data_IF_859437303302
#
_entry.id   IF_859437303302
#
_cell.length_a   1.000
_cell.length_b   1.000
_cell.length_c   1.000
_cell.angle_alpha   90.00
_cell.angle_beta   90.00
_cell.angle_gamma   90.00
#
_symmetry.space_group_name_H-M   'P 1'
#
loop_
_entity.id
_entity.type
_entity.pdbx_description
1 polymer ?
#
# COMPACT_ATOMS: atom_id res chain seq x y z
N UNK A 1 23.69 -20.54 -8.59
CA UNK A 1 23.03 -21.83 -10.10
C UNK A 1 22.32 -20.71 -11.22
N UNK A 2 22.97 -20.35 -12.29
CA UNK A 2 22.31 -19.40 -13.05
C UNK A 2 21.29 -20.69 -13.53
N UNK A 3 20.26 -19.89 -13.43
CA UNK A 3 18.97 -20.43 -13.96
C UNK A 3 18.36 -19.83 -15.41
N UNK A 4 17.98 -20.46 -16.60
CA UNK A 4 18.08 -19.97 -17.84
C UNK A 4 16.89 -19.35 -17.96
N UNK A 5 16.98 -18.57 -18.90
CA UNK A 5 16.46 -17.12 -19.61
C UNK A 5 15.01 -17.93 -19.61
N UNK A 6 13.78 -17.28 -18.20
CA UNK A 6 12.57 -17.43 -19.03
C UNK A 6 12.06 -17.45 -20.14
N UNK A 7 11.31 -17.87 -20.69
CA UNK A 7 10.55 -18.29 -22.35
C UNK A 7 9.63 -17.18 -22.54
N UNK A 8 8.78 -16.76 -21.28
CA UNK A 8 7.30 -15.62 -21.47
C UNK A 8 8.20 -14.07 -20.81
N UNK A 9 8.44 -13.61 -22.00
CA UNK A 9 8.89 -11.93 -22.17
C UNK A 9 8.00 -11.09 -22.32
N UNK A 10 8.20 -9.98 -21.51
CA UNK A 10 7.67 -8.67 -21.43
C UNK A 10 7.81 -7.77 -21.95
N UNK A 11 7.11 -7.50 -23.60
CA UNK A 11 8.10 -6.66 -24.39
C UNK A 11 7.08 -5.15 -23.95
N UNK A 12 7.94 -4.09 -23.98
CA UNK A 12 6.98 -2.98 -23.00
C UNK A 12 8.18 -1.69 -24.77
N UNK A 13 7.28 -1.75 -25.67
CA UNK A 13 7.76 -1.14 -27.24
C UNK A 13 9.50 -1.56 -27.72
N UNK A 14 9.21 -2.69 -28.20
CA UNK A 14 10.03 -3.19 -28.34
C UNK A 14 11.39 -3.35 -27.72
N UNK A 15 11.32 -2.89 -26.16
CA UNK A 15 12.37 -3.60 -25.99
C UNK A 15 12.06 -4.83 -24.41
N UNK A 16 12.77 -6.12 -24.69
CA UNK A 16 12.97 -6.97 -24.06
C UNK A 16 13.22 -6.52 -22.34
N UNK A 17 12.00 -6.22 -21.61
CA UNK A 17 12.07 -5.88 -19.86
C UNK A 17 12.67 -7.20 -19.80
N UNK A 18 12.42 -8.62 -19.68
CA UNK A 18 12.34 -9.26 -19.23
C UNK A 18 14.07 -10.61 -19.35
N UNK A 19 14.14 -10.05 -20.31
CA UNK A 19 15.96 -9.70 -20.70
C UNK A 19 16.98 -8.61 -19.70
N UNK A 20 16.32 -7.48 -19.86
CA UNK A 20 16.85 -6.17 -19.29
C UNK A 20 16.37 -6.81 -17.79
N UNK A 21 15.48 -7.15 -17.19
CA UNK A 21 16.01 -7.43 -15.92
C UNK A 21 16.74 -9.00 -15.73
N UNK A 22 16.69 -9.49 -16.47
CA UNK A 22 18.07 -10.93 -16.23
C UNK A 22 19.14 -10.60 -16.51
N UNK A 23 19.71 -9.50 -17.19
CA UNK A 23 21.25 -8.79 -17.24
C UNK A 23 21.31 -7.89 -16.11
N UNK A 24 20.08 -7.19 -15.63
CA UNK A 24 20.36 -6.33 -14.71
C UNK A 24 20.93 -7.11 -13.24
N UNK A 25 19.92 -8.47 -13.06
CA UNK A 25 20.17 -9.39 -12.00
C UNK A 25 21.44 -9.92 -11.89
N UNK A 26 21.63 -10.48 -13.10
CA UNK A 26 22.84 -11.43 -13.40
C UNK A 26 24.64 -10.23 -12.76
N UNK A 27 24.70 -8.86 -13.30
CA UNK A 27 25.00 -7.96 -12.45
C UNK A 27 25.47 -7.51 -11.23
N UNK A 28 24.32 -7.83 -10.58
CA UNK A 28 23.86 -7.58 -8.93
C UNK A 28 24.27 -8.93 -8.09
N UNK A 29 24.18 -9.81 -8.69
CA UNK A 29 24.83 -11.08 -8.67
C UNK A 29 26.51 -10.86 -7.91
N UNK A 30 26.64 -10.47 -9.13
CA UNK A 30 28.36 -10.72 -9.06
C UNK A 30 28.67 -9.11 -8.37
N UNK A 31 28.00 -7.95 -8.21
CA UNK A 31 27.99 -7.13 -7.41
C UNK A 31 28.25 -7.91 -5.63
N UNK A 32 27.26 -8.73 -5.62
CA UNK A 32 27.07 -9.31 -4.05
C UNK A 32 28.11 -10.59 -4.01
N UNK A 33 28.86 -11.04 -4.93
CA UNK A 33 29.81 -11.69 -4.92
C UNK A 33 31.21 -11.16 -4.81
N UNK A 34 31.21 -10.47 -4.72
CA UNK A 34 32.50 -9.37 -4.69
C UNK A 34 32.82 -8.43 -3.83
N UNK A 35 31.53 -8.40 -3.73
CA UNK A 35 31.51 -6.92 -1.94
C UNK A 35 31.85 -7.62 -0.48
N UNK A 36 31.32 -9.11 -0.24
CA UNK A 36 31.06 -9.87 0.67
C UNK A 36 30.18 -9.56 1.72
N UNK A 37 30.14 -8.36 2.11
CA UNK A 37 28.95 -7.79 2.74
C UNK A 37 28.01 -6.53 2.05
N UNK A 38 27.23 -6.37 2.29
CA UNK A 38 26.26 -5.45 1.63
C UNK A 38 25.30 -5.17 2.99
N UNK A 39 25.09 -3.88 2.98
CA UNK A 39 24.49 -2.93 3.76
C UNK A 39 22.89 -3.06 2.94
N UNK A 40 21.27 -3.46 3.79
CA UNK A 40 20.60 -3.68 2.96
C UNK A 40 19.97 -2.54 2.99
N UNK A 41 20.03 -1.64 3.90
CA UNK A 41 19.74 -0.03 3.90
C UNK A 41 20.04 0.86 2.60
N UNK A 42 21.06 0.79 2.04
CA UNK A 42 21.46 1.04 0.82
C UNK A 42 21.86 0.17 -0.33
N UNK A 43 21.16 -0.92 -0.50
CA UNK A 43 21.29 -1.51 -1.44
C UNK A 43 19.67 -2.26 -1.68
N UNK A 44 18.87 -1.94 -1.39
CA UNK A 44 17.18 -2.75 -1.00
C UNK A 44 17.05 -3.06 -2.67
N UNK A 45 17.31 -2.20 -3.59
CA UNK A 45 16.92 -2.56 -4.96
C UNK A 45 17.66 -3.78 -5.66
N UNK A 46 18.81 -3.63 -5.44
CA UNK A 46 19.89 -4.67 -5.57
C UNK A 46 19.43 -5.83 -5.18
N UNK A 47 19.36 -5.68 -3.70
CA UNK A 47 18.34 -7.31 -2.89
C UNK A 47 17.68 -7.58 -3.70
N UNK A 48 16.24 -6.51 -4.34
CA UNK A 48 15.44 -6.90 -4.71
C UNK A 48 15.69 -7.69 -5.98
N UNK A 49 16.45 -7.27 -6.78
CA UNK A 49 17.09 -7.91 -7.85
C UNK A 49 17.18 -9.46 -7.45
N UNK A 50 17.93 -9.85 -6.71
CA UNK A 50 18.20 -11.24 -6.46
C UNK A 50 17.11 -11.85 -6.02
N UNK A 51 15.65 -11.92 -5.80
CA UNK A 51 14.80 -12.29 -5.82
C UNK A 51 13.85 -12.33 -6.75
N UNK A 52 14.19 -12.15 -8.23
CA UNK A 52 13.52 -12.02 -9.57
C UNK A 52 12.48 -10.56 -9.33
N UNK A 53 13.27 -9.33 -8.72
CA UNK A 53 11.67 -8.44 -8.52
C UNK A 53 12.43 -7.48 -8.72
N UNK A 54 12.32 -6.40 -9.45
CA UNK A 54 12.32 -4.88 -10.17
C UNK A 54 11.58 -3.65 -8.87
N UNK A 55 12.02 -3.49 -8.08
CA UNK A 55 11.71 -2.78 -7.31
C UNK A 55 11.97 -1.08 -7.90
N UNK A 56 10.95 -0.46 -8.20
CA UNK A 56 11.02 1.17 -8.97
C UNK A 56 9.90 1.78 -7.89
N UNK A 57 10.85 3.10 -7.55
CA UNK A 57 10.72 3.94 -6.55
C UNK A 57 10.66 5.60 -7.35
N UNK A 58 9.86 6.52 -7.26
CA UNK A 58 9.40 7.53 -8.23
C UNK A 58 11.11 7.97 -7.56
N UNK A 59 11.63 9.26 -8.70
CA UNK A 59 13.09 9.69 -8.34
C UNK A 59 14.05 9.08 -7.59
N UNK A 60 13.90 7.54 -7.19
CA UNK A 60 14.99 7.46 -6.97
C UNK A 60 16.00 6.11 -7.65
N UNK A 61 15.70 5.90 -8.66
CA UNK A 61 16.58 5.04 -9.72
C UNK A 61 18.24 4.95 -9.30
N UNK A 62 18.28 3.69 -8.93
CA UNK A 62 19.99 3.83 -8.55
C UNK A 62 20.47 3.62 -10.10
N UNK A 63 21.72 4.00 -9.78
CA UNK A 63 22.94 4.41 -11.17
C UNK A 63 22.64 2.66 -12.01
N UNK A 64 22.59 1.75 -11.43
CA UNK A 64 22.39 0.57 -11.86
C UNK A 64 21.36 0.09 -12.86
N UNK A 65 20.08 0.28 -12.54
CA UNK A 65 19.07 0.41 -12.73
C UNK A 65 18.60 1.06 -14.21
N UNK A 66 19.11 2.53 -13.81
CA UNK A 66 19.55 3.60 -14.79
C UNK A 66 19.94 3.01 -16.34
N UNK A 67 21.40 2.22 -15.60
CA UNK A 67 22.39 1.61 -17.07
C UNK A 67 21.62 0.77 -17.34
N UNK A 68 20.46 0.07 -16.96
CA UNK A 68 19.98 -1.23 -17.91
C UNK A 68 18.84 -0.70 -18.37
N UNK A 69 18.21 -0.36 -17.55
CA UNK A 69 16.55 0.32 -18.37
C UNK A 69 16.44 1.49 -18.34
N UNK A 70 17.21 2.07 -18.47
CA UNK A 70 17.25 4.10 -18.60
C UNK A 70 15.89 4.73 -17.86
N UNK A 71 16.28 6.11 -17.32
CA UNK A 71 15.15 7.01 -16.91
C UNK A 71 13.66 6.61 -17.07
N UNK A 72 13.63 7.29 -18.20
CA UNK A 72 12.59 7.17 -19.26
C UNK A 72 11.86 5.71 -19.27
N UNK A 73 12.69 4.83 -19.28
CA UNK A 73 11.62 3.41 -19.48
C UNK A 73 11.20 3.15 -17.64
N UNK A 74 12.06 3.29 -17.19
CA UNK A 74 11.98 3.23 -15.40
C UNK A 74 10.56 3.65 -14.85
N UNK A 75 10.59 5.07 -15.29
CA UNK A 75 9.29 6.21 -15.33
C UNK A 75 8.28 6.02 -15.83
N UNK A 76 8.13 5.05 -17.05
CA UNK A 76 7.29 4.77 -17.81
C UNK A 76 6.50 3.44 -16.95
N UNK A 77 7.30 2.48 -16.87
CA UNK A 77 7.11 1.44 -15.73
C UNK A 77 6.34 1.83 -14.39
N UNK A 78 6.59 2.72 -13.74
CA UNK A 78 6.00 2.93 -13.32
C UNK A 78 5.10 3.70 -12.88
N UNK A 79 4.37 4.66 -13.60
CA UNK A 79 3.55 5.45 -13.83
C UNK A 79 2.71 4.39 -14.53
N UNK A 80 2.88 3.07 -15.51
CA UNK A 80 1.68 2.23 -15.88
C UNK A 80 1.48 1.39 -14.86
N UNK A 81 2.17 1.24 -13.84
CA UNK A 81 1.75 0.29 -12.38
C UNK A 81 1.51 1.33 -11.12
N UNK A 82 1.53 2.62 -10.72
CA UNK A 82 1.16 3.31 -10.18
C UNK A 82 -0.04 3.66 -10.44
N UNK A 83 -1.18 3.22 -9.75
CA UNK A 83 -2.68 3.41 -9.70
C UNK A 83 -3.26 4.35 -8.42
N UNK A 84 -2.30 5.10 -8.05
CA UNK A 84 -2.50 6.06 -6.77
C UNK A 84 -3.16 7.20 -7.69
N UNK A 85 -3.95 8.11 -7.48
CA UNK A 85 -4.13 8.98 -7.74
C UNK A 85 -3.68 10.19 -6.78
N UNK A 86 -2.12 10.58 -7.26
CA UNK A 86 -1.36 11.45 -6.06
C UNK A 86 -2.03 12.94 -6.58
N UNK A 87 -3.21 13.23 -7.86
CA UNK A 87 -3.65 14.79 -7.89
C UNK A 87 -5.20 14.57 -7.17
N UNK A 88 -5.46 13.30 -6.73
CA UNK A 88 -6.90 13.58 -6.49
C UNK A 88 -7.25 14.70 -5.37
N UNK A 89 -8.03 15.47 -5.89
CA UNK A 89 -8.63 16.73 -5.25
C UNK A 89 -10.27 16.53 -5.17
N UNK A 90 -10.76 16.34 -3.53
CA UNK A 90 -12.25 16.58 -2.90
C UNK A 90 -12.40 17.78 -3.23
N UNK A 91 -13.40 17.87 -4.02
CA UNK A 91 -14.78 19.03 -4.69
C UNK A 91 -14.52 20.13 -2.86
N UNK A 92 -14.36 21.02 -3.61
CA UNK A 92 -14.55 22.41 -2.32
C UNK A 92 -15.57 22.22 -1.57
N UNK A 93 -16.89 21.97 -1.86
CA UNK A 93 -17.99 21.87 -1.21
C UNK A 93 -18.38 20.54 -0.22
N UNK A 94 -17.93 19.49 -1.19
CA UNK A 94 -18.06 18.16 -0.25
C UNK A 94 -16.77 18.79 1.04
N UNK A 95 -15.92 18.90 0.72
CA UNK A 95 -14.60 19.01 1.92
C UNK A 95 -14.92 19.80 3.03
N UNK A 96 -15.96 20.85 2.68
CA UNK A 96 -16.22 22.20 3.50
C UNK A 96 -17.42 21.60 4.16
N UNK A 97 -18.71 20.41 3.32
CA UNK A 97 -19.72 20.00 4.58
C UNK A 97 -18.83 18.73 5.47
N UNK A 98 -18.03 18.29 5.14
CA UNK A 98 -17.38 17.25 6.02
C UNK A 98 -17.05 18.06 6.92
N UNK A 99 -16.02 18.83 6.94
CA UNK A 99 -15.21 20.09 7.77
C UNK A 99 -16.41 20.68 8.94
N UNK A 100 -17.45 20.94 8.59
CA UNK A 100 -18.32 21.78 8.90
C UNK A 100 -19.13 20.58 9.68
N UNK A 101 -19.28 19.35 9.63
CA UNK A 101 -20.05 18.32 10.35
C UNK A 101 -18.92 18.09 11.48
N UNK A 102 -17.78 17.84 11.04
CA UNK A 102 -16.46 17.00 11.96
C UNK A 102 -16.43 18.96 12.91
N UNK A 103 -16.48 19.91 12.46
CA UNK A 103 -16.18 20.80 13.35
C UNK A 103 -17.25 20.87 14.58
N UNK A 104 -18.28 20.73 14.11
CA UNK A 104 -19.36 21.37 14.47
C UNK A 104 -19.80 19.86 16.29
N UNK A 105 -19.92 18.51 15.48
CA UNK A 105 -19.22 17.56 16.17
C UNK A 105 -18.03 18.01 17.64
N UNK A 106 -16.97 18.26 17.21
CA UNK A 106 -16.15 18.56 18.05
C UNK A 106 -16.44 19.80 19.12
N UNK A 107 -16.84 21.06 18.47
CA UNK A 107 -17.72 22.16 19.16
C UNK A 107 -18.76 21.78 20.66
N UNK A 108 -19.59 20.06 20.22
CA UNK A 108 -20.62 19.85 20.98
C UNK A 108 -21.89 20.74 20.44
N UNK A 109 -21.69 21.10 19.18
CA UNK A 109 -23.13 21.84 18.84
C UNK A 109 -24.06 21.06 17.80
N UNK A 110 -23.40 19.49 17.69
CA UNK A 110 -24.43 18.42 16.92
C UNK A 110 -23.75 17.48 17.58
N UNK A 111 -24.62 16.53 18.32
CA UNK A 111 -24.33 15.13 18.61
C UNK A 111 -23.77 13.92 17.32
N UNK A 112 -22.64 13.56 17.95
CA UNK A 112 -21.85 12.39 17.16
C UNK A 112 -22.82 11.59 16.39
N UNK A 113 -23.81 11.19 16.47
CA UNK A 113 -24.17 10.25 16.03
C UNK A 113 -25.38 11.11 14.83
N UNK A 114 -25.91 11.84 15.03
CA UNK A 114 -26.17 13.05 14.01
C UNK A 114 -25.36 13.34 13.25
N UNK A 115 -24.24 13.27 13.45
CA UNK A 115 -23.05 14.02 12.59
C UNK A 115 -22.52 12.55 11.38
N UNK A 116 -22.95 11.44 12.38
CA UNK A 116 -22.71 10.57 11.43
C UNK A 116 -23.81 10.48 10.34
N UNK A 117 -24.66 10.43 10.86
CA UNK A 117 -26.17 10.18 9.91
C UNK A 117 -26.02 11.31 8.74
N UNK A 118 -25.68 12.55 8.78
CA UNK A 118 -25.40 13.55 8.28
C UNK A 118 -23.84 13.21 6.80
N UNK A 119 -22.90 12.52 7.31
CA UNK A 119 -21.86 12.01 6.75
C UNK A 119 -22.45 11.03 5.59
N UNK A 120 -23.48 10.11 6.19
CA UNK A 120 -23.70 9.24 5.24
C UNK A 120 -24.72 9.92 4.68
N UNK A 121 -25.47 10.74 4.41
CA UNK A 121 -26.61 11.56 3.85
C UNK A 121 -25.98 12.23 2.60
N UNK A 122 -24.48 12.76 2.98
CA UNK A 122 -23.79 13.55 2.13
C UNK A 122 -22.88 12.06 0.96
N UNK A 123 -22.84 11.24 1.87
CA UNK A 123 -22.52 10.11 0.73
C UNK A 123 -22.92 9.42 -0.48
N UNK A 124 -24.58 9.78 -0.18
CA UNK A 124 -25.24 8.98 -1.36
C UNK A 124 -25.93 10.02 -2.09
N UNK A 125 -25.68 11.42 -2.08
CA UNK A 125 -25.28 12.44 -2.88
C UNK A 125 -25.19 12.37 -4.29
N UNK A 126 -26.02 12.56 -5.41
CA UNK A 126 -25.39 12.06 -6.73
C UNK A 126 -23.93 12.57 -7.33
N UNK A 127 -24.14 13.93 -7.30
CA UNK A 127 -22.87 14.90 -7.56
C UNK A 127 -21.66 14.22 -6.43
N UNK A 128 -21.63 13.37 -6.14
CA UNK A 128 -20.04 13.20 -5.47
C UNK A 128 -19.64 11.61 -5.57
N UNK A 129 -18.47 11.93 -5.89
CA UNK A 129 -18.10 10.49 -6.90
C UNK A 129 -17.49 9.36 -5.92
N UNK A 130 -17.58 8.28 -6.37
CA UNK A 130 -17.16 6.78 -5.59
C UNK A 130 -15.97 7.06 -4.52
N UNK A 131 -15.33 8.15 -4.82
CA UNK A 131 -13.95 8.00 -4.21
C UNK A 131 -13.74 8.81 -3.28
N UNK A 132 -14.67 9.92 -3.03
CA UNK A 132 -15.70 10.63 -2.24
C UNK A 132 -16.76 9.98 -1.77
N UNK A 133 -17.53 9.33 -1.62
CA UNK A 133 -17.74 8.58 -1.35
C UNK A 133 -17.52 7.44 0.10
N UNK A 134 -16.68 7.07 -0.65
CA UNK A 134 -15.46 6.15 0.22
C UNK A 134 -15.20 6.88 1.34
N UNK A 135 -14.44 7.79 1.00
CA UNK A 135 -13.94 8.86 2.02
C UNK A 135 -14.84 8.96 3.13
N UNK A 136 -16.30 9.90 2.49
CA UNK A 136 -16.89 10.32 3.66
C UNK A 136 -17.53 9.15 4.43
N UNK A 137 -17.58 7.81 3.84
CA UNK A 137 -18.01 6.66 4.93
C UNK A 137 -17.15 6.04 5.36
N UNK A 138 -15.95 6.27 5.36
CA UNK A 138 -14.94 6.19 5.99
C UNK A 138 -14.55 6.83 7.59
N UNK A 139 -14.50 8.12 7.58
CA UNK A 139 -14.60 9.17 8.27
C UNK A 139 -15.76 9.08 9.50
N UNK A 140 -17.30 8.96 8.91
CA UNK A 140 -18.16 8.22 9.36
C UNK A 140 -18.00 6.94 10.68
N UNK A 141 -17.37 6.40 10.28
CA UNK A 141 -17.05 5.07 10.47
C UNK A 141 -16.27 5.29 11.81
N UNK A 142 -14.99 6.42 11.36
CA UNK A 142 -13.65 6.97 12.19
C UNK A 142 -13.84 7.52 13.45
N UNK A 143 -15.43 8.03 13.14
CA UNK A 143 -16.29 9.05 14.67
C UNK A 143 -16.23 8.03 15.33
N UNK A 144 -16.77 6.29 15.06
CA UNK A 144 -17.53 5.68 16.41
C UNK A 144 -15.71 5.15 17.14
N UNK A 145 -14.98 5.21 16.76
CA UNK A 145 -13.43 4.49 16.80
C UNK A 145 -12.26 5.60 17.58
N UNK A 146 -12.26 6.83 17.16
CA UNK A 146 -11.51 7.42 17.78
C UNK A 146 -11.61 8.38 18.79
N UNK A 147 -10.48 8.14 19.71
CA UNK A 147 -10.99 8.74 21.46
C UNK A 147 -10.86 10.02 21.00
N UNK A 148 -11.75 10.58 21.98
CA UNK A 148 -12.81 12.09 22.24
C UNK A 148 -11.43 12.62 23.03
N UNK A 149 -9.97 12.50 23.32
CA UNK A 149 -9.15 12.83 23.63
C UNK A 149 -7.81 12.53 23.58
N UNK A 150 -6.81 13.10 23.27
CA UNK A 150 -5.49 12.98 22.66
C UNK A 150 -4.74 11.80 23.31
N UNK A 151 -4.48 10.85 22.38
CA UNK A 151 -3.97 9.79 23.11
C UNK A 151 -1.81 9.85 23.01
N UNK A 152 -1.40 9.59 23.89
CA UNK A 152 -0.13 9.67 23.70
C UNK A 152 0.37 8.65 22.64
N UNK A 153 1.19 9.01 22.19
CA UNK A 153 1.32 8.24 20.53
C UNK A 153 2.80 7.63 21.13
N UNK A 154 3.43 7.98 22.20
CA UNK A 154 4.40 6.49 22.51
C UNK A 154 4.11 5.59 23.23
N UNK A 155 2.61 5.38 23.40
CA UNK A 155 1.64 4.25 24.32
C UNK A 155 1.48 3.52 23.12
N UNK A 156 0.99 4.06 21.78
CA UNK A 156 0.33 3.27 21.19
C UNK A 156 1.01 1.99 20.38
N UNK A 157 0.61 0.61 21.01
CA UNK A 157 1.16 -0.18 19.90
C UNK A 157 0.20 -0.21 18.60
N UNK A 158 1.21 -1.59 18.09
CA UNK A 158 0.62 -1.70 16.30
C UNK A 158 -0.49 -2.37 16.65
N UNK A 159 -1.12 -3.21 17.29
CA UNK A 159 -2.64 -3.56 17.13
C UNK A 159 -3.95 -2.15 17.16
N UNK A 160 -3.16 -1.45 18.47
CA UNK A 160 -4.33 -0.24 18.65
C UNK A 160 -4.32 0.68 17.48
N UNK A 161 -3.48 0.88 16.42
CA UNK A 161 -2.87 1.84 15.83
C UNK A 161 -3.76 1.14 14.42
N UNK A 162 -3.47 -0.16 14.12
CA UNK A 162 -4.29 -0.52 12.77
C UNK A 162 -5.94 -0.57 13.41
N UNK A 163 -6.32 -1.68 14.67
CA UNK A 163 -7.84 -1.55 14.94
C UNK A 163 -8.29 -0.12 15.11
N UNK A 164 -7.70 0.49 15.93
CA UNK A 164 -8.57 1.77 15.92
C UNK A 164 -8.21 2.68 15.16
N UNK A 165 -7.56 3.63 14.21
CA UNK A 165 -7.31 4.32 13.53
C UNK A 165 -7.55 4.04 12.59
N UNK A 166 -6.61 2.91 11.58
CA UNK A 166 -6.55 2.71 10.26
C UNK A 166 -8.01 1.58 9.38
N UNK A 167 -8.00 0.79 10.57
CA UNK A 167 -9.59 0.06 10.00
C UNK A 167 -10.59 0.64 9.59
N UNK A 168 -11.06 1.72 10.57
CA UNK A 168 -12.55 2.02 10.02
C UNK A 168 -12.24 2.96 8.50
N UNK A 169 -11.21 3.70 8.25
CA UNK A 169 -11.22 4.71 7.71
C UNK A 169 -10.40 3.44 6.20
N UNK A 170 -9.73 2.89 6.08
CA UNK A 170 -9.41 1.72 5.37
C UNK A 170 -10.59 0.71 4.90
N UNK A 171 -10.86 -0.03 5.58
CA UNK A 171 -12.06 -0.85 5.09
C UNK A 171 -13.24 0.05 4.26
N UNK A 172 -13.22 1.05 4.36
CA UNK A 172 -14.36 1.98 3.69
C UNK A 172 -13.65 2.19 2.12
N UNK A 173 -12.26 2.30 1.84
CA UNK A 173 -11.70 2.54 0.82
C UNK A 173 -11.51 1.52 0.62
N UNK A 174 -10.84 0.55 0.81
CA UNK A 174 -10.28 -0.70 -0.01
C UNK A 174 -11.28 -2.14 0.01
N UNK A 175 -12.15 -2.22 0.28
CA UNK A 175 -13.14 -3.17 0.48
C UNK A 175 -13.98 -3.09 -0.32
N UNK A 176 -14.84 -3.69 -1.36
CA UNK A 176 -16.01 -3.76 -2.17
C UNK A 176 -16.94 -4.75 -1.89
N UNK A 177 -17.54 -4.80 -0.79
CA UNK A 177 -18.32 -5.84 -0.46
C UNK A 177 -19.20 -6.71 -1.28
N UNK A 178 -20.07 -6.00 -2.01
CA UNK A 178 -20.87 -6.32 -3.50
C UNK A 178 -19.78 -6.89 -4.08
N UNK A 179 -18.58 -6.78 -4.44
CA UNK A 179 -17.61 -7.75 -5.34
C UNK A 179 -16.60 -8.28 -4.34
N UNK A 180 -17.21 -8.75 -3.74
CA UNK A 180 -16.58 -9.65 -2.47
C UNK A 180 -15.24 -9.63 -2.15
N UNK A 181 -14.77 -7.79 -2.21
CA UNK A 181 -13.37 -7.76 -1.94
C UNK A 181 -13.36 -7.35 -0.35
N UNK A 182 -12.16 -7.33 0.18
CA UNK A 182 -12.23 -7.36 1.37
C UNK A 182 -10.76 -7.39 1.93
N UNK A 183 -11.10 -6.26 2.91
CA UNK A 183 -9.77 -5.95 3.68
C UNK A 183 -9.60 -6.99 4.16
N UNK A 184 -8.50 -7.34 4.98
CA UNK A 184 -8.74 -8.73 6.10
C UNK A 184 -7.34 -8.23 7.12
N UNK A 185 -7.83 -7.98 8.41
CA UNK A 185 -6.41 -7.73 9.25
C UNK A 185 -6.21 -8.97 9.75
N UNK A 186 -4.98 -9.92 9.08
CA UNK A 186 -4.93 -11.51 9.27
C UNK A 186 -4.26 -12.25 10.62
N UNK A 187 -4.98 -12.73 11.43
CA UNK A 187 -4.28 -13.56 12.79
C UNK A 187 -3.14 -14.44 12.29
N UNK A 188 -3.32 -14.84 11.04
CA UNK A 188 -2.71 -16.44 10.52
C UNK A 188 -1.92 -16.05 9.14
N UNK A 189 -0.95 -16.73 9.06
CA UNK A 189 -0.18 -16.75 8.08
C UNK A 189 -1.26 -17.59 6.92
N UNK A 190 -0.87 -16.85 5.97
CA UNK A 190 -1.14 -17.36 4.66
C UNK A 190 -0.56 -18.74 4.18
N UNK A 191 -1.47 -19.83 3.62
CA UNK A 191 -0.87 -20.92 3.35
C UNK A 191 0.25 -21.59 1.96
N UNK A 192 0.85 -20.18 1.90
CA UNK A 192 1.99 -19.96 1.17
C UNK A 192 3.27 -19.97 1.43
N UNK A 193 3.18 -19.11 2.95
CA UNK A 193 4.05 -18.64 3.89
C UNK A 193 4.56 -19.43 4.77
N UNK A 194 5.84 -20.06 4.47
CA UNK A 194 6.58 -20.54 5.65
C UNK A 194 7.50 -19.89 6.60
N UNK A 195 7.17 -18.24 6.87
CA UNK A 195 7.70 -17.91 7.92
C UNK A 195 7.27 -16.30 8.78
N UNK A 196 6.54 -15.81 7.70
CA UNK A 196 6.37 -14.32 8.22
C UNK A 196 4.98 -14.22 7.55
N UNK A 197 4.65 -12.79 8.12
CA UNK A 197 2.78 -12.80 8.38
C UNK A 197 2.86 -11.58 7.92
N UNK A 198 1.77 -10.75 6.50
CA UNK A 198 1.17 -9.83 6.56
C UNK A 198 0.70 -9.20 7.32
N UNK A 199 0.38 -7.85 8.15
CA UNK A 199 -0.74 -7.37 8.99
C UNK A 199 -2.08 -7.50 8.53
N UNK A 200 -2.23 -6.66 6.94
CA UNK A 200 -3.48 -6.95 6.14
C UNK A 200 -3.57 -7.53 5.00
N UNK A 201 -4.61 -8.25 4.33
CA UNK A 201 -4.66 -8.41 3.12
C UNK A 201 -5.55 -8.22 2.70
N UNK A 202 -5.79 -7.76 1.34
CA UNK A 202 -6.75 -7.29 0.14
C UNK A 202 -6.96 -8.68 -0.41
N UNK A 203 -8.26 -9.28 -0.61
CA UNK A 203 -8.65 -10.35 -1.44
C UNK A 203 -10.18 -10.20 -2.21
N UNK A 204 -10.26 -10.75 -2.93
CA UNK A 204 -11.51 -11.38 -3.75
C UNK A 204 -11.65 -12.51 -3.37
N UNK A 205 -13.22 -13.16 -3.48
CA UNK A 205 -13.78 -14.19 -3.06
C UNK A 205 -14.66 -14.91 -4.07
N UNK A 206 -13.83 -15.39 -4.88
CA UNK A 206 -14.71 -16.18 -6.04
C UNK A 206 -14.29 -17.58 -5.88
N UNK A 207 -16.07 -18.09 -6.10
CA UNK A 207 -16.30 -19.49 -6.05
C UNK A 207 -15.44 -20.61 -4.98
N UNK A 208 -15.25 -19.66 -3.49
CA UNK A 208 -14.80 -20.29 -2.35
C UNK A 208 -13.29 -20.40 -3.02
N UNK A 209 -12.95 -19.81 -3.86
CA UNK A 209 -11.38 -19.27 -3.93
C UNK A 209 -10.57 -17.94 -3.52
N UNK A 210 -9.98 -17.88 -2.89
CA UNK A 210 -9.70 -16.64 -2.08
C UNK A 210 -7.84 -16.02 -3.00
N UNK A 211 -8.49 -15.03 -4.35
CA UNK A 211 -7.85 -14.04 -4.79
C UNK A 211 -7.36 -13.31 -4.09
N UNK A 212 -5.55 -13.07 -3.27
CA UNK A 212 -4.93 -12.00 -2.99
C UNK A 212 -4.89 -10.86 -4.59
N UNK A 213 -5.56 -10.09 -3.65
CA UNK A 213 -4.96 -8.69 -4.39
C UNK A 213 -4.22 -7.65 -3.99
N UNK A 214 -3.95 -7.80 -2.78
CA UNK A 214 -2.61 -6.93 -2.09
C UNK A 214 -2.52 -7.44 -0.53
N UNK A 215 -1.30 -6.56 -0.16
CA UNK A 215 -0.92 -6.92 1.37
C UNK A 215 -1.02 -5.68 2.09
N UNK A 216 -0.90 -5.38 3.13
CA UNK A 216 -0.18 -4.06 3.71
C UNK A 216 0.17 -4.63 5.50
N UNK A 217 1.30 -3.90 5.90
CA UNK A 217 2.08 -4.08 6.69
C UNK A 217 1.43 -2.22 7.55
N UNK A 218 1.44 -2.34 8.81
CA UNK A 218 1.03 -1.44 10.37
C UNK A 218 2.18 -1.50 10.70
N UNK A 219 3.25 -0.21 10.87
CA UNK A 219 4.02 -0.18 11.83
C UNK A 219 4.15 1.17 12.80
N UNK A 220 5.02 1.31 13.71
CA UNK A 220 4.65 2.54 14.67
C UNK A 220 5.77 3.84 14.18
N UNK A 221 5.56 4.98 14.04
CA UNK A 221 6.39 5.67 13.38
C UNK A 221 7.87 5.82 13.59
N UNK A 222 8.19 5.15 15.26
CA UNK A 222 9.60 5.14 15.22
C UNK A 222 9.98 3.62 14.79
N UNK A 223 10.02 2.79 14.32
CA UNK A 223 10.18 1.71 13.75
C UNK A 223 12.03 2.24 12.63
N UNK A 224 12.61 1.23 13.41
CA UNK A 224 14.11 1.17 12.31
C UNK A 224 13.98 1.31 11.08
N UNK A 225 15.00 2.09 10.05
CA UNK A 225 14.73 2.13 9.17
C UNK A 225 15.24 0.36 8.37
N UNK A 226 16.08 -0.33 9.29
CA UNK A 226 16.32 -1.69 8.92
C UNK A 226 15.22 -2.56 8.55
N UNK A 227 14.25 -2.39 9.82
CA UNK A 227 12.46 -3.02 9.70
C UNK A 227 12.03 -2.96 8.98
N UNK A 228 11.89 -1.56 8.70
CA UNK A 228 11.31 -1.03 7.35
C UNK A 228 11.37 -1.45 6.28
N UNK A 229 12.95 -2.21 5.55
CA UNK A 229 13.49 -2.29 4.46
C UNK A 229 13.40 -3.95 5.01
N UNK A 230 13.43 -4.99 5.76
CA UNK A 230 13.13 -5.88 5.44
C UNK A 230 11.84 -6.16 5.34
N UNK A 231 10.37 -5.61 5.94
CA UNK A 231 8.88 -5.60 5.66
C UNK A 231 8.91 -5.31 3.87
N UNK A 232 9.64 -4.58 3.53
CA UNK A 232 9.39 -4.04 1.74
C UNK A 232 9.92 -5.30 1.45
N UNK A 233 11.07 -6.02 2.00
CA UNK A 233 11.44 -7.56 1.32
C UNK A 233 10.59 -8.69 1.41
N UNK A 234 9.86 -8.45 2.26
CA UNK A 234 9.00 -9.47 3.16
C UNK A 234 7.45 -9.51 1.56
N UNK A 235 7.27 -8.39 1.22
CA UNK A 235 6.45 -8.48 0.46
C UNK A 235 6.46 -8.81 -1.00
N UNK A 236 7.89 -8.82 -1.48
CA UNK A 236 8.51 -8.91 -2.49
C UNK A 236 8.65 -10.20 -2.90
N UNK A 237 9.26 -10.69 -1.71
CA UNK A 237 10.02 -12.44 -2.55
C UNK A 237 8.60 -13.46 -2.08
N UNK A 238 7.61 -13.55 -3.01
CA UNK A 238 7.50 -14.58 -3.67
C UNK A 238 7.46 -15.77 -4.01
#
# INVERSE_FOLDING_TARGET
MMKNYPKAGGNINGMDVSKMLFDYRCSVISMVKTEGLIFAEKNIMELAACFNMLLITDDQHNSLQVKYFGGTLLDRILKEVTHFDYTFTMIDTVYLAISKIVYDIQRGVLLLEMGMIKLLELSVKEEITIYEKKIIKGIACMLNFIPKNEVDVSKLGESELWSTYYNPLLTSILSETQDNILLRWTNKAAEDYTSKRPDAIISAMNNNESLCLGYGECKLGNVSRKALSMDVFRYTVK
#
